data_IF_208300944332
#
_entry.id   IF_208300944332
#
_cell.length_a   1.000
_cell.length_b   1.000
_cell.length_c   1.000
_cell.angle_alpha   90.00
_cell.angle_beta   90.00
_cell.angle_gamma   90.00
#
_symmetry.space_group_name_H-M   'P 1'
#
loop_
_entity.id
_entity.type
_entity.pdbx_description
1 polymer ?
#
# COMPACT_ATOMS: atom_id res chain seq x y z
N UNK A 1 14.17 -0.18 25.99
CA UNK A 1 12.90 -0.32 25.10
C UNK A 1 11.57 -1.25 25.72
N UNK A 2 10.36 -0.93 25.88
CA UNK A 2 9.44 -1.47 26.68
C UNK A 2 8.85 -2.83 25.98
N UNK A 3 8.45 -4.12 26.11
CA UNK A 3 8.59 -4.91 24.80
C UNK A 3 6.77 -4.71 24.62
N UNK A 4 6.40 -5.16 23.86
CA UNK A 4 4.71 -4.96 23.36
C UNK A 4 4.16 -5.64 24.10
N UNK A 5 3.29 -5.43 25.37
CA UNK A 5 2.56 -6.15 26.26
C UNK A 5 1.63 -6.58 25.49
N UNK A 6 1.19 -7.96 25.14
CA UNK A 6 0.52 -8.20 24.35
C UNK A 6 -0.18 -8.98 25.84
N UNK A 7 -1.46 -8.82 26.22
CA UNK A 7 -2.40 -9.78 27.04
C UNK A 7 -3.52 -10.02 26.21
N UNK A 8 -3.63 -11.40 26.08
CA UNK A 8 -4.78 -11.86 26.02
C UNK A 8 -4.75 -13.33 26.50
N UNK A 9 -6.35 -14.27 26.52
CA UNK A 9 -6.09 -15.73 27.24
C UNK A 9 -6.08 -16.72 25.99
N UNK A 10 -5.24 -17.09 25.57
CA UNK A 10 -5.50 -18.18 24.73
C UNK A 10 -6.20 -19.35 24.55
N UNK A 11 -7.46 -19.78 23.77
CA UNK A 11 -8.66 -20.72 24.40
C UNK A 11 -8.23 -21.66 23.66
N UNK A 12 -8.20 -23.09 23.92
CA UNK A 12 -7.83 -24.50 23.15
C UNK A 12 -9.27 -24.95 22.90
N UNK A 13 -9.45 -24.21 22.34
CA UNK A 13 -11.81 -25.18 21.71
C UNK A 13 -11.85 -26.33 21.45
N UNK A 14 -10.49 -27.13 20.75
CA UNK A 14 -10.48 -28.12 20.26
C UNK A 14 -8.90 -29.06 20.50
N UNK A 15 -8.57 -29.65 20.55
CA UNK A 15 -7.11 -30.19 20.23
C UNK A 15 -6.37 -29.57 18.92
N UNK A 16 -5.38 -29.05 19.10
CA UNK A 16 -4.34 -28.25 18.28
C UNK A 16 -5.05 -27.09 17.46
N UNK A 17 -6.08 -26.15 17.84
CA UNK A 17 -6.44 -25.20 17.66
C UNK A 17 -6.56 -24.18 18.72
N UNK A 18 -5.47 -23.19 18.54
CA UNK A 18 -5.29 -22.16 19.47
C UNK A 18 -5.80 -20.53 18.79
N UNK A 19 -7.10 -20.30 19.67
CA UNK A 19 -7.31 -18.74 19.46
C UNK A 19 -7.72 -18.16 20.59
N UNK A 20 -7.03 -16.51 19.60
CA UNK A 20 -7.38 -15.40 20.78
C UNK A 20 -8.38 -14.35 20.05
N UNK A 21 -9.00 -14.00 21.15
CA UNK A 21 -10.35 -13.46 20.72
C UNK A 21 -10.22 -11.88 21.08
N UNK A 22 -9.59 -11.49 22.09
CA UNK A 22 -9.19 -10.42 22.30
C UNK A 22 -7.83 -9.56 22.28
N UNK A 23 -7.23 -9.74 21.11
CA UNK A 23 -5.78 -10.03 20.84
C UNK A 23 -5.89 -8.16 20.55
N UNK A 24 -4.62 -7.68 21.52
CA UNK A 24 -4.77 -6.30 21.44
C UNK A 24 -3.26 -5.74 21.17
N UNK A 25 -2.67 -5.22 20.04
CA UNK A 25 -1.55 -4.81 19.68
C UNK A 25 -1.48 -3.34 19.42
N UNK A 26 -0.50 -2.76 20.26
CA UNK A 26 -0.46 -1.43 20.58
C UNK A 26 1.05 -1.56 19.66
N UNK A 27 1.14 -0.30 19.11
CA UNK A 27 2.31 0.59 18.13
C UNK A 27 2.49 2.05 18.36
N UNK A 28 3.41 2.45 19.36
CA UNK A 28 3.76 3.32 19.72
C UNK A 28 1.73 3.48 20.21
N UNK A 29 1.46 4.94 20.00
CA UNK A 29 0.12 5.55 20.32
C UNK A 29 -1.09 4.92 19.41
N UNK A 30 -0.48 4.19 18.42
CA UNK A 30 -1.57 3.33 17.68
C UNK A 30 -1.75 2.24 18.19
N UNK A 31 -3.42 2.04 18.36
CA UNK A 31 -3.78 0.34 19.19
C UNK A 31 -5.09 -0.29 17.82
N UNK A 32 -4.58 -1.99 18.09
CA UNK A 32 -5.34 -2.42 17.15
C UNK A 32 -6.00 -3.66 17.49
N UNK A 33 -6.88 -3.56 17.49
CA UNK A 33 -7.84 -4.73 18.64
C UNK A 33 -8.43 -6.31 16.97
N UNK A 34 -8.51 -7.37 17.75
CA UNK A 34 -9.58 -8.29 17.16
C UNK A 34 -9.00 -9.70 17.64
N UNK A 35 -8.79 -10.73 16.23
CA UNK A 35 -8.64 -12.30 16.94
C UNK A 35 -7.53 -12.40 15.84
N UNK A 36 -7.09 -13.82 16.40
CA UNK A 36 -5.98 -14.54 15.92
C UNK A 36 -6.20 -15.83 15.87
N UNK A 37 -6.58 -16.51 14.84
CA UNK A 37 -6.64 -18.08 14.98
C UNK A 37 -5.64 -19.31 14.66
N UNK A 38 -4.74 -20.06 15.02
CA UNK A 38 -3.81 -21.09 14.77
C UNK A 38 -3.99 -22.33 14.59
N UNK A 39 -4.67 -22.92 13.43
CA UNK A 39 -5.11 -24.64 13.20
C UNK A 39 -3.68 -25.36 12.75
N UNK A 40 -3.77 -26.61 13.68
CA UNK A 40 -2.60 -27.43 13.47
C UNK A 40 -3.30 -28.58 13.16
N UNK A 41 -4.37 -28.63 13.55
CA UNK A 41 -5.73 -30.04 13.27
C UNK A 41 -5.27 -30.67 11.97
N UNK A 42 -5.12 -30.06 10.75
CA UNK A 42 -5.29 -30.70 9.78
C UNK A 42 -4.34 -31.37 8.80
N UNK A 43 -3.11 -31.32 9.58
CA UNK A 43 -1.58 -31.63 9.37
C UNK A 43 -0.90 -30.62 8.46
N UNK A 44 -1.40 -29.37 7.74
CA UNK A 44 -1.22 -28.40 6.76
C UNK A 44 -1.83 -27.28 7.87
N UNK A 45 -0.84 -26.35 8.95
CA UNK A 45 -0.83 -25.14 9.78
C UNK A 45 -1.72 -24.03 9.09
N UNK A 46 -2.11 -23.61 9.67
CA UNK A 46 -3.40 -22.06 9.02
C UNK A 46 -3.33 -21.31 10.39
N UNK A 47 -2.95 -20.24 10.04
CA UNK A 47 -2.55 -19.10 11.13
C UNK A 47 -3.45 -17.81 9.88
N UNK A 48 -4.91 -17.42 10.96
CA UNK A 48 -5.50 -16.39 10.65
C UNK A 48 -5.68 -15.64 11.31
N UNK A 49 -5.77 -14.33 11.27
CA UNK A 49 -5.71 -12.84 11.59
C UNK A 49 -7.04 -11.85 11.41
N UNK A 50 -7.37 -11.13 11.97
CA UNK A 50 -8.50 -10.09 11.81
C UNK A 50 -8.07 -8.79 12.90
N UNK A 51 -8.07 -8.01 12.97
CA UNK A 51 -7.47 -6.57 13.26
C UNK A 51 -8.05 -5.42 12.46
N UNK A 52 -8.59 -4.75 13.44
CA UNK A 52 -9.48 -3.87 13.03
C UNK A 52 -8.72 -2.55 14.44
N UNK A 53 -9.08 -0.81 13.95
CA UNK A 53 -8.50 0.25 14.65
C UNK A 53 -9.71 1.31 14.27
N UNK A 54 -9.98 1.93 15.29
CA UNK A 54 -10.60 3.37 15.04
C UNK A 54 -9.71 4.86 15.31
N UNK A 55 -8.99 4.31 16.24
CA UNK A 55 -7.96 5.06 16.63
C UNK A 55 -6.15 5.62 15.65
N UNK A 56 -6.40 5.18 14.56
CA UNK A 56 -4.91 6.10 14.11
C UNK A 56 -5.18 6.80 13.80
N UNK A 57 -3.83 7.91 13.33
CA UNK A 57 -4.20 8.78 12.76
C UNK A 57 -4.09 8.84 11.56
N UNK A 58 -3.95 8.13 11.00
CA UNK A 58 -4.63 7.70 9.63
C UNK A 58 -6.11 7.74 8.79
N UNK A 59 -6.80 7.23 10.11
CA UNK A 59 -8.18 6.86 9.89
C UNK A 59 -8.13 5.13 10.25
N UNK A 60 -9.20 4.81 10.15
CA UNK A 60 -9.70 3.63 10.71
C UNK A 60 -8.74 2.65 10.03
N UNK A 61 -8.77 1.44 10.76
CA UNK A 61 -7.73 0.33 10.04
C UNK A 61 -8.54 -1.01 9.83
N UNK A 62 -8.22 -1.74 8.94
CA UNK A 62 -9.09 -3.17 8.99
C UNK A 62 -7.75 -4.07 8.08
N UNK A 63 -7.25 -5.14 8.77
CA UNK A 63 -6.56 -5.52 7.96
C UNK A 63 -6.99 -7.46 8.32
N UNK A 64 -7.19 -8.14 7.18
CA UNK A 64 -7.46 -9.44 7.69
C UNK A 64 -6.01 -10.09 6.64
N UNK A 65 -5.78 -11.23 6.92
CA UNK A 65 -4.83 -12.15 6.79
C UNK A 65 -4.69 -13.99 6.70
N UNK A 66 -4.70 -14.66 5.84
CA UNK A 66 -4.84 -16.11 6.02
C UNK A 66 -2.83 -16.33 5.10
N UNK A 67 -2.22 -17.08 6.83
CA UNK A 67 -1.35 -17.90 6.32
C UNK A 67 -1.41 -19.54 6.06
N UNK A 68 -0.89 -20.27 5.15
CA UNK A 68 -1.16 -21.51 5.31
C UNK A 68 0.29 -22.10 5.22
N UNK A 69 0.42 -23.33 5.11
CA UNK A 69 1.71 -24.35 4.82
C UNK A 69 2.82 -24.13 6.23
N UNK A 70 3.91 -24.68 5.84
CA UNK A 70 4.86 -25.08 7.01
C UNK A 70 5.43 -24.35 7.55
N UNK A 71 5.86 -24.13 8.93
CA UNK A 71 6.64 -22.90 8.69
C UNK A 71 7.59 -22.39 7.97
N UNK A 72 8.61 -23.08 7.53
CA UNK A 72 9.83 -23.01 6.34
C UNK A 72 9.14 -22.61 5.00
N UNK A 73 7.87 -22.56 4.85
CA UNK A 73 7.67 -22.59 3.69
C UNK A 73 6.16 -21.62 3.46
N UNK A 74 6.06 -20.61 3.96
CA UNK A 74 4.39 -19.69 4.70
C UNK A 74 3.91 -19.60 3.64
N UNK A 75 2.58 -20.04 2.88
CA UNK A 75 2.37 -18.87 1.69
C UNK A 75 1.01 -17.78 2.43
N UNK A 76 0.75 -16.54 2.18
CA UNK A 76 -0.10 -15.73 2.35
C UNK A 76 -1.20 -16.05 1.00
N UNK A 77 -2.55 -16.50 1.69
CA UNK A 77 -3.35 -17.10 0.40
C UNK A 77 -4.37 -16.01 0.57
N UNK A 78 -4.15 -14.87 1.68
CA UNK A 78 -5.04 -13.90 1.60
C UNK A 78 -4.69 -12.91 2.50
N UNK A 79 -4.59 -11.17 1.72
CA UNK A 79 -4.02 -9.86 2.18
C UNK A 79 -5.61 -9.46 1.80
N UNK A 80 -5.95 -8.92 2.82
CA UNK A 80 -6.86 -7.40 2.77
C UNK A 80 -6.17 -6.37 3.78
N UNK A 81 -6.01 -5.64 3.56
CA UNK A 81 -5.63 -3.97 4.29
C UNK A 81 -6.78 -3.42 3.59
N UNK A 82 -7.38 -2.68 4.45
CA UNK A 82 -7.50 -1.50 4.11
C UNK A 82 -7.84 -0.21 5.51
N UNK A 83 -6.69 0.70 5.11
CA UNK A 83 -6.84 1.69 6.32
C UNK A 83 -6.78 3.89 5.92
N UNK A 84 -7.33 3.73 6.62
CA UNK A 84 -7.81 5.47 6.68
C UNK A 84 -9.10 5.63 6.12
N UNK A 85 -8.85 7.01 5.67
CA UNK A 85 -9.92 7.62 4.89
C UNK A 85 -9.79 8.83 3.77
N UNK A 86 -10.96 8.84 2.90
CA UNK A 86 -10.59 9.83 1.95
C UNK A 86 -10.07 11.45 1.96
N UNK A 87 -10.34 11.60 3.33
CA UNK A 87 -10.10 13.21 3.74
C UNK A 87 -8.90 13.15 3.54
N UNK A 88 -8.00 12.34 4.32
CA UNK A 88 -6.92 12.05 4.18
C UNK A 88 -5.89 11.27 3.02
N UNK A 89 -6.22 10.26 3.40
CA UNK A 89 -6.37 8.92 2.13
C UNK A 89 -6.69 7.68 2.89
N UNK A 90 -7.44 7.41 1.57
CA UNK A 90 -7.76 5.47 2.24
C UNK A 90 -6.84 5.08 0.95
N UNK A 91 -6.10 3.67 1.59
CA UNK A 91 -5.41 2.76 1.16
C UNK A 91 -5.55 1.68 1.14
N UNK A 92 -5.65 0.79 0.10
CA UNK A 92 -5.89 -0.57 -0.15
C UNK A 92 -4.99 -1.29 -0.57
N UNK A 93 -4.96 -2.59 0.32
CA UNK A 93 -3.87 -3.70 -0.29
C UNK A 93 -4.95 -5.14 -0.30
N UNK A 94 -4.85 -5.97 -1.54
CA UNK A 94 -5.18 -7.12 -1.22
C UNK A 94 -4.42 -7.79 -2.19
N UNK A 95 -4.21 -8.96 -1.54
CA UNK A 95 -3.87 -10.20 -2.93
C UNK A 95 -2.71 -11.65 -2.17
N UNK A 96 -1.88 -11.90 -2.65
CA UNK A 96 -1.38 -13.26 -2.38
C UNK A 96 0.02 -13.00 -2.19
N UNK A 97 0.66 -14.36 -1.38
CA UNK A 97 1.96 -14.53 -1.78
C UNK A 97 2.53 -16.36 -1.61
N UNK A 98 2.82 -16.82 -2.54
CA UNK A 98 3.03 -18.17 -2.62
C UNK A 98 4.18 -18.44 -1.46
N UNK A 99 5.55 -17.82 -1.54
CA UNK A 99 6.19 -18.33 -0.94
C UNK A 99 6.14 -16.83 -0.01
N UNK A 100 6.16 -16.81 1.37
CA UNK A 100 6.21 -15.58 2.02
C UNK A 100 7.80 -15.23 2.54
N UNK A 101 8.47 -16.08 2.89
CA UNK A 101 9.83 -16.49 3.19
C UNK A 101 10.73 -16.16 2.06
N UNK A 102 10.78 -16.22 0.88
CA UNK A 102 11.10 -16.62 -0.44
C UNK A 102 10.67 -14.93 -1.07
N UNK A 103 9.88 -14.59 -0.35
CA UNK A 103 8.96 -13.65 -1.32
C UNK A 103 8.75 -13.83 -2.81
N UNK A 104 8.46 -14.84 -3.00
CA UNK A 104 8.31 -15.67 -4.42
C UNK A 104 6.92 -15.50 -4.79
N UNK A 105 6.11 -15.24 -5.81
CA UNK A 105 4.81 -15.45 -6.06
C UNK A 105 3.90 -14.26 -5.88
N UNK A 106 4.73 -13.29 -5.21
CA UNK A 106 3.44 -12.18 -4.86
C UNK A 106 3.19 -11.66 -6.36
N UNK A 107 1.61 -11.31 -5.47
CA UNK A 107 0.36 -10.83 -6.98
C UNK A 107 -0.35 -10.17 -5.48
N UNK A 108 0.02 -9.17 -5.35
CA UNK A 108 -1.23 -7.90 -4.81
C UNK A 108 -1.13 -6.55 -5.89
N UNK A 109 -2.62 -6.33 -5.11
CA UNK A 109 -3.72 -5.18 -6.05
C UNK A 109 -3.29 -3.89 -4.91
N UNK A 110 -2.69 -2.84 -5.41
CA UNK A 110 -3.25 -1.84 -4.51
C UNK A 110 -4.00 -0.39 -4.81
N UNK A 111 -4.90 0.37 -3.92
CA UNK A 111 -5.24 1.40 -4.40
C UNK A 111 -5.54 2.23 -3.41
N UNK A 112 -5.21 3.58 -3.65
CA UNK A 112 -4.63 4.56 -2.62
C UNK A 112 -5.70 5.60 -3.24
N UNK A 113 -6.24 6.50 -2.50
CA UNK A 113 -7.52 7.71 -3.12
C UNK A 113 -7.89 8.66 -2.11
N UNK A 114 -8.43 9.90 -2.15
CA UNK A 114 -8.14 11.05 -1.37
C UNK A 114 -8.80 11.85 -2.25
N UNK A 115 -9.40 13.04 -1.69
CA UNK A 115 -10.62 13.92 -1.81
C UNK A 115 -9.58 15.57 -2.18
N UNK A 116 -8.51 15.15 -1.47
CA UNK A 116 -7.98 16.58 -1.78
C UNK A 116 -5.95 16.01 -1.53
N UNK A 117 -5.17 16.07 -2.97
CA UNK A 117 -3.67 16.05 -2.49
C UNK A 117 -3.14 17.24 -1.21
N UNK A 118 -3.50 18.31 -1.27
CA UNK A 118 -3.10 19.34 -0.18
C UNK A 118 -3.37 18.48 1.15
N UNK A 119 -4.27 17.68 1.80
CA UNK A 119 -4.59 17.10 3.03
C UNK A 119 -2.91 16.15 3.38
N UNK A 120 -2.55 15.57 2.49
CA UNK A 120 -1.04 14.51 2.22
C UNK A 120 -0.54 15.91 3.26
N UNK A 121 -0.62 17.12 2.94
CA UNK A 121 0.74 17.59 4.03
C UNK A 121 0.75 17.55 5.50
N UNK A 122 -0.43 16.86 6.20
CA UNK A 122 -0.20 16.32 7.40
C UNK A 122 0.42 15.00 7.53
N UNK A 123 0.68 14.33 6.37
CA UNK A 123 1.38 12.93 6.45
C UNK A 123 2.84 13.16 6.24
N UNK A 124 3.10 13.96 5.43
CA UNK A 124 4.28 14.79 4.82
C UNK A 124 5.54 15.99 5.79
N UNK A 125 4.43 16.23 6.49
CA UNK A 125 4.51 17.41 7.42
C UNK A 125 5.44 18.97 6.24
N UNK A 126 4.98 18.75 5.10
CA UNK A 126 5.14 20.05 4.14
C UNK A 126 4.49 19.90 3.26
N UNK A 127 3.80 21.30 3.19
CA UNK A 127 2.82 22.22 2.29
C UNK A 127 2.95 21.42 0.63
N UNK A 128 2.04 20.86 0.29
CA UNK A 128 2.18 20.02 -1.22
C UNK A 128 1.48 21.68 -2.10
N UNK A 129 2.15 21.51 -3.04
CA UNK A 129 1.79 22.77 -3.98
C UNK A 129 0.70 22.25 -5.00
N UNK A 130 0.10 21.07 -4.68
CA UNK A 130 -0.85 20.58 -5.29
C UNK A 130 -1.91 20.47 -4.86
N UNK A 131 -3.00 20.61 -5.50
CA UNK A 131 -4.77 19.78 -4.61
C UNK A 131 -5.55 19.11 -6.10
N UNK A 132 -6.69 18.80 -5.20
CA UNK A 132 -7.81 18.04 -5.95
C UNK A 132 -7.64 16.76 -5.93
N UNK A 133 -8.56 16.08 -5.66
CA UNK A 133 -9.02 14.93 -5.59
C UNK A 133 -7.98 13.98 -6.57
N UNK A 134 -7.69 12.81 -5.41
CA UNK A 134 -6.66 11.71 -6.88
C UNK A 134 -6.87 10.28 -6.38
N UNK A 135 -5.90 9.34 -6.93
CA UNK A 135 -6.41 8.19 -6.58
C UNK A 135 -4.84 7.38 -7.51
N UNK A 136 -4.83 6.20 -7.17
CA UNK A 136 -3.37 5.53 -7.66
C UNK A 136 -3.96 4.23 -7.26
N UNK A 137 -3.80 3.01 -8.29
CA UNK A 137 -3.85 2.08 -8.26
C UNK A 137 -3.34 1.04 -9.25
N UNK A 138 -2.66 -0.11 -8.96
CA UNK A 138 -1.92 -1.05 -9.58
C UNK A 138 -1.79 -2.37 -9.61
N UNK A 139 -1.02 -3.75 -9.88
CA UNK A 139 -1.04 -4.99 -9.78
C UNK A 139 0.92 -4.99 -9.46
N UNK A 140 0.64 -5.28 -8.29
CA UNK A 140 2.53 -5.23 -7.81
C UNK A 140 2.75 -6.80 -7.70
N UNK A 141 3.50 -6.94 -8.27
CA UNK A 141 4.63 -8.56 -8.39
C UNK A 141 6.06 -8.31 -8.11
N UNK A 142 6.49 -9.39 -7.36
CA UNK A 142 8.04 -9.48 -7.41
C UNK A 142 8.51 -11.06 -8.12
N UNK A 143 9.03 -10.75 -8.86
CA UNK A 143 9.51 -11.83 -10.00
C UNK A 143 10.69 -12.16 -9.11
N UNK A 144 11.66 -11.79 -8.25
CA UNK A 144 12.33 -12.07 -7.31
C UNK A 144 12.55 -11.31 -5.86
N UNK A 145 13.25 -11.86 -5.21
CA UNK A 145 12.69 -11.23 -3.89
C UNK A 145 13.53 -9.57 -3.98
N UNK A 146 14.54 -9.11 -5.11
CA UNK A 146 15.33 -8.28 -5.16
C UNK A 146 14.32 -7.21 -6.49
N UNK A 147 13.11 -7.30 -6.97
CA UNK A 147 13.19 -7.06 -7.80
C UNK A 147 11.06 -6.65 -7.73
N UNK A 148 11.15 -5.36 -7.74
CA UNK A 148 9.61 -5.10 -7.70
C UNK A 148 9.06 -4.61 -9.37
N UNK A 149 7.89 -4.84 -9.61
CA UNK A 149 7.15 -4.67 -10.52
C UNK A 149 6.16 -3.64 -10.15
N UNK A 150 5.49 -2.66 -10.91
CA UNK A 150 4.20 -2.30 -10.93
C UNK A 150 3.68 -1.98 -12.11
N UNK A 151 2.47 -2.96 -12.97
CA UNK A 151 1.95 -3.16 -13.75
C UNK A 151 0.25 -2.13 -13.70
N UNK A 152 -0.29 -1.87 -14.72
CA UNK A 152 -1.29 -1.23 -14.85
C UNK A 152 -1.49 -0.35 -14.35
N UNK A 153 -0.34 0.58 -13.83
CA UNK A 153 -0.64 1.83 -12.69
C UNK A 153 -1.75 2.68 -13.35
N UNK A 154 -2.78 2.95 -12.64
CA UNK A 154 -3.14 4.39 -13.21
C UNK A 154 -3.61 5.39 -11.53
N UNK A 155 -3.49 6.79 -12.02
CA UNK A 155 -3.29 7.72 -11.67
C UNK A 155 -4.07 8.55 -12.15
N UNK A 156 -5.44 9.05 -11.19
CA UNK A 156 -5.66 10.57 -11.36
C UNK A 156 -5.13 11.30 -10.75
N UNK A 157 -5.21 12.89 -10.88
CA UNK A 157 -4.88 14.11 -10.13
C UNK A 157 -5.46 15.00 -10.98
N UNK A 158 -6.35 15.45 -9.70
CA UNK A 158 -7.06 16.90 -10.45
C UNK A 158 -8.61 16.07 -11.48
N UNK A 159 -8.31 16.79 -12.85
CA UNK A 159 -8.97 16.56 -14.15
C UNK A 159 -7.84 15.28 -15.08
N UNK A 160 -6.43 14.77 -14.32
CA UNK A 160 -5.81 14.25 -15.14
C UNK A 160 -5.87 12.40 -14.73
N UNK A 161 -5.54 11.82 -16.44
CA UNK A 161 -5.63 10.28 -15.94
C UNK A 161 -4.27 9.92 -16.65
N UNK A 162 -3.62 9.56 -15.69
CA UNK A 162 -1.76 8.80 -16.13
C UNK A 162 -2.14 7.65 -16.03
N UNK A 163 -1.67 6.52 -16.66
CA UNK A 163 -1.59 4.72 -17.38
C UNK A 163 0.07 5.00 -17.20
N UNK A 164 0.75 3.61 -16.24
CA UNK A 164 2.02 4.04 -16.84
C UNK A 164 2.21 2.40 -16.09
N UNK A 165 3.57 1.76 -16.06
CA UNK A 165 4.28 1.15 -14.99
C UNK A 165 5.59 1.62 -14.32
N UNK A 166 6.10 1.15 -12.95
CA UNK A 166 7.23 1.36 -12.52
C UNK A 166 7.77 -0.44 -12.10
N UNK A 167 9.06 -0.05 -12.46
CA UNK A 167 10.04 -1.62 -11.50
C UNK A 167 11.02 -1.33 -11.12
N UNK A 168 11.06 -1.38 -10.08
CA UNK A 168 12.38 -1.35 -9.26
C UNK A 168 13.42 -2.56 -8.82
N UNK A 169 14.52 -2.51 -9.47
CA UNK A 169 15.90 -3.43 -9.10
C UNK A 169 16.97 -2.71 -8.28
N UNK A 170 16.66 -4.00 -7.27
CA UNK A 170 17.59 -3.61 -6.10
C UNK A 170 18.46 -4.83 -6.23
N UNK A 171 18.86 -5.57 -7.21
CA UNK A 171 19.93 -6.39 -7.52
C UNK A 171 21.21 -5.45 -7.74
N UNK A 172 22.41 -5.90 -7.38
CA UNK A 172 23.40 -5.66 -7.44
C UNK A 172 23.75 -4.26 -6.49
N UNK A 173 25.06 -3.50 -7.08
CA UNK A 173 25.53 -2.70 -5.60
C UNK A 173 24.73 -1.82 -6.27
N UNK A 174 24.20 -1.34 -7.01
CA UNK A 174 23.11 -0.13 -7.74
C UNK A 174 21.98 -0.15 -7.44
N UNK A 175 21.02 0.21 -6.62
CA UNK A 175 19.66 0.48 -7.21
C UNK A 175 19.22 1.04 -8.64
N UNK A 176 18.39 0.45 -9.61
CA UNK A 176 17.46 1.01 -10.56
C UNK A 176 16.30 1.23 -10.30
N UNK A 177 15.55 2.03 -10.67
CA UNK A 177 14.40 2.67 -10.62
C UNK A 177 14.03 2.94 -12.26
N UNK A 178 13.29 2.15 -12.95
CA UNK A 178 12.47 2.45 -14.11
C UNK A 178 10.95 2.57 -13.97
N UNK A 179 10.37 3.73 -14.58
CA UNK A 179 9.29 3.94 -14.52
C UNK A 179 8.71 4.39 -15.97
N UNK A 180 7.66 4.30 -16.71
CA UNK A 180 6.65 5.06 -17.72
C UNK A 180 5.76 5.35 -17.57
N UNK A 181 5.12 6.22 -17.75
CA UNK A 181 3.96 7.43 -17.42
C UNK A 181 3.84 8.06 -18.75
N UNK A 182 2.66 7.79 -18.60
CA UNK A 182 1.70 8.44 -20.39
C UNK A 182 -0.16 9.03 -19.88
N UNK A 183 -0.27 10.52 -20.53
CA UNK A 183 -1.43 10.68 -20.49
C UNK A 183 -1.77 11.60 -21.92
N UNK A 184 -3.21 11.06 -22.04
CA UNK A 184 -3.37 11.78 -23.27
C UNK A 184 -3.86 13.32 -23.24
N UNK A 185 -4.40 13.78 -21.99
CA UNK A 185 -4.61 15.04 -21.57
C UNK A 185 -3.70 15.47 -20.37
N UNK A 186 -3.47 16.96 -20.32
CA UNK A 186 -2.91 17.33 -19.41
C UNK A 186 -3.66 18.62 -19.39
N UNK A 187 -4.14 19.08 -17.56
CA UNK A 187 -4.39 20.03 -17.09
C UNK A 187 -4.29 20.35 -15.78
N UNK A 188 -3.00 20.76 -16.10
CA UNK A 188 -2.24 21.00 -15.00
C UNK A 188 -2.80 22.09 -14.08
N UNK A 189 -3.04 22.68 -14.27
CA UNK A 189 -4.29 24.02 -13.22
C UNK A 189 -5.14 23.26 -12.61
N UNK A 190 -5.85 21.68 -13.16
CA UNK A 190 -6.27 21.18 -11.92
C UNK A 190 -5.80 20.33 -11.16
N UNK A 191 -4.60 20.34 -10.75
CA UNK A 191 -3.80 19.98 -9.86
C UNK A 191 -3.18 20.92 -9.09
N UNK A 192 -2.89 21.82 -9.73
CA UNK A 192 -1.80 22.91 -8.86
C UNK A 192 -2.47 23.58 -8.00
N UNK A 193 -2.07 24.46 -6.97
CA UNK A 193 -2.74 25.44 -5.88
C UNK A 193 -3.06 26.23 -6.92
N UNK A 194 -4.35 27.26 -6.50
CA UNK A 194 -4.37 28.71 -6.99
C UNK A 194 -3.34 29.61 -7.40
N UNK A 195 -2.25 29.41 -6.48
CA UNK A 195 -1.21 30.29 -6.36
C UNK A 195 -0.06 30.25 -7.35
N UNK A 196 0.02 29.09 -8.34
CA UNK A 196 0.51 28.65 -9.20
C UNK A 196 -0.12 28.63 -10.34
N UNK A 197 -1.53 27.81 -10.29
CA UNK A 197 -2.32 27.99 -11.44
C UNK A 197 -2.60 28.93 -12.28
N UNK A 198 -2.35 29.93 -11.88
CA UNK A 198 -2.79 31.27 -12.41
C UNK A 198 -1.59 31.73 -13.48
N UNK A 199 -0.39 30.95 -13.03
CA UNK A 199 0.59 31.40 -14.06
C UNK A 199 0.39 30.88 -15.71
N UNK A 200 1.36 31.76 -16.90
CA UNK A 200 1.24 31.73 -18.25
C UNK A 200 1.25 30.71 -18.38
N UNK A 201 2.66 30.47 -17.67
CA UNK A 201 3.67 28.54 -17.93
C UNK A 201 2.81 27.38 -17.91
N UNK A 202 1.85 27.56 -17.03
CA UNK A 202 0.40 26.54 -16.48
C UNK A 202 -0.17 26.14 -18.07
N UNK A 203 -0.63 27.32 -18.23
CA UNK A 203 -1.18 26.45 -19.72
C UNK A 203 -0.52 26.56 -20.99
N UNK A 204 0.73 26.91 -21.06
CA UNK A 204 1.64 26.33 -21.65
C UNK A 204 1.73 24.83 -22.11
N UNK A 205 2.04 24.65 -20.43
CA UNK A 205 2.29 22.85 -20.39
C UNK A 205 0.84 22.08 -20.77
N UNK A 206 -0.17 22.62 -20.71
CA UNK A 206 -1.75 22.01 -21.01
C UNK A 206 -1.61 21.71 -22.68
N UNK A 207 -0.58 22.10 -23.85
CA UNK A 207 -0.54 22.02 -24.69
C UNK A 207 0.36 21.13 -25.09
N UNK A 208 0.92 20.53 -24.24
CA UNK A 208 1.85 19.42 -24.37
C UNK A 208 1.89 18.20 -24.83
N UNK A 209 0.32 18.03 -24.54
CA UNK A 209 -0.63 16.37 -24.09
C UNK A 209 -0.91 15.86 -25.90
N UNK A 210 -0.55 14.92 -26.04
CA UNK A 210 -0.11 14.06 -25.21
C UNK A 210 1.66 13.99 -24.76
N UNK A 211 1.22 13.21 -23.10
CA UNK A 211 2.97 13.26 -23.07
C UNK A 211 3.15 11.64 -22.40
N UNK A 212 4.09 11.58 -22.70
CA UNK A 212 5.01 10.02 -22.37
C UNK A 212 6.27 10.56 -21.87
N UNK A 213 6.65 10.35 -20.65
CA UNK A 213 7.59 9.71 -19.46
C UNK A 213 8.49 8.80 -19.51
N UNK A 214 9.60 8.94 -19.45
CA UNK A 214 10.55 7.63 -19.59
C UNK A 214 11.49 8.05 -17.96
N UNK A 215 10.67 7.32 -17.23
CA UNK A 215 12.48 7.70 -15.87
C UNK A 215 13.01 6.77 -15.66
N UNK A 216 14.11 6.99 -16.02
CA UNK A 216 15.46 6.00 -15.32
C UNK A 216 16.00 6.60 -14.33
N UNK A 217 16.80 6.27 -13.04
CA UNK A 217 17.46 6.11 -11.97
C UNK A 217 17.79 5.39 -11.49
N UNK A 218 19.48 5.49 -11.61
CA UNK A 218 20.54 4.32 -10.99
C UNK A 218 21.27 4.95 -10.15
N UNK A 219 21.51 4.20 -9.26
CA UNK A 219 21.92 4.60 -7.41
C UNK A 219 21.69 5.11 -6.35
N UNK A 220 19.97 5.23 -6.32
CA UNK A 220 19.45 5.16 -5.08
C UNK A 220 20.21 4.99 -4.08
N UNK A 221 20.67 6.86 -3.35
CA UNK A 221 21.53 6.65 -2.16
C UNK A 221 20.38 6.81 -0.86
#
# INVERSE_FOLDING_TARGET
MPLPNCCAPLQDPEAKIYSIRDLSIAAGENKATGKMDLNLSTGLPLLSASLASQELALGPLNLAFEIVGPVDKPALRKLNLHIGSEKLAEVKLKGTVKDLRGLQGVDLKFGVRGQDLASLQELTGHPLPLKGPFSASGDVTMPDPKSLAISKLQITAGKNKIGGSAELDLRGNKPRLNATLSTQDLVAASVLNPKIAGDLWVTAIDQLAPVQLSIRLEGLA
#
